data_IF_531738729615
#
_entry.id   IF_531738729615
#
_cell.length_a   1.000
_cell.length_b   1.000
_cell.length_c   1.000
_cell.angle_alpha   90.00
_cell.angle_beta   90.00
_cell.angle_gamma   90.00
#
_symmetry.space_group_name_H-M   'P 1'
#
loop_
_entity.id
_entity.type
_entity.pdbx_description
1 polymer ?
#
# COMPACT_ATOMS: atom_id res chain seq x y z
N UNK A 1 6.45 29.60 6.63
CA UNK A 1 5.54 28.49 6.69
C UNK A 1 4.04 29.05 6.42
N UNK A 2 2.88 28.48 6.14
CA UNK A 2 1.21 29.21 6.21
C UNK A 2 1.39 28.86 7.43
N UNK A 3 0.56 29.96 8.13
CA UNK A 3 -0.18 30.02 9.65
C UNK A 3 -1.53 29.54 9.60
N UNK A 4 -2.03 29.21 8.44
CA UNK A 4 -3.49 28.36 8.51
C UNK A 4 -3.80 27.33 9.28
N UNK A 5 -5.24 27.30 9.67
CA UNK A 5 -5.45 26.01 10.58
C UNK A 5 -5.60 24.51 9.66
N UNK A 6 -5.08 23.75 9.78
CA UNK A 6 -4.78 22.53 9.47
C UNK A 6 -5.34 21.03 9.92
N UNK A 7 -6.03 20.15 9.74
CA UNK A 7 -6.39 18.75 9.81
C UNK A 7 -5.55 17.68 9.08
N UNK A 8 -5.74 16.59 9.47
CA UNK A 8 -5.65 15.20 9.00
C UNK A 8 -5.52 14.22 9.53
N UNK A 9 -5.28 12.97 8.80
CA UNK A 9 -5.47 11.33 9.43
C UNK A 9 -4.02 10.80 8.75
N UNK A 10 -3.42 10.82 9.88
CA UNK A 10 -2.71 9.48 10.07
C UNK A 10 -2.89 7.90 9.72
N UNK A 11 -2.36 7.56 8.71
CA UNK A 11 -2.62 6.18 8.21
C UNK A 11 -1.46 5.97 7.02
N UNK A 12 -1.33 4.55 7.62
CA UNK A 12 -0.05 4.11 6.25
C UNK A 12 -0.68 3.22 5.35
N UNK A 13 -0.89 3.51 4.07
CA UNK A 13 -0.82 2.56 2.64
C UNK A 13 -1.28 1.35 2.92
N UNK A 14 0.00 0.51 3.48
CA UNK A 14 -0.75 -0.71 4.31
C UNK A 14 -1.37 -1.21 4.78
N UNK A 15 -2.37 0.06 5.84
CA UNK A 15 -3.67 -0.56 6.14
C UNK A 15 -5.06 -0.29 5.30
N UNK A 16 -4.78 0.39 4.19
CA UNK A 16 -5.92 0.23 3.36
C UNK A 16 -6.24 -0.61 3.28
N UNK A 17 -7.54 -1.00 2.50
CA UNK A 17 -8.25 -2.35 2.29
C UNK A 17 -7.91 -2.77 1.35
N UNK A 18 -7.42 -3.70 0.84
CA UNK A 18 -6.87 -4.59 -0.25
C UNK A 18 -7.39 -6.33 -0.36
N UNK A 19 -7.78 -6.20 -1.92
CA UNK A 19 -7.89 -7.40 -1.91
C UNK A 19 -6.71 -8.42 -2.15
N UNK A 20 -5.87 -8.18 -1.95
CA UNK A 20 -4.36 -8.18 -2.95
C UNK A 20 -3.25 -8.50 -1.16
N UNK A 21 -3.98 -8.59 0.20
CA UNK A 21 -3.29 -9.45 1.58
C UNK A 21 -2.40 -7.81 1.68
N UNK A 22 -2.48 -6.63 0.95
CA UNK A 22 -1.94 -5.69 1.69
C UNK A 22 -2.24 -4.41 0.84
N UNK A 23 -2.58 -3.18 1.90
CA UNK A 23 -2.93 -1.86 1.02
C UNK A 23 -2.03 -1.01 0.29
N UNK A 24 -2.62 -0.38 -1.06
CA UNK A 24 -1.13 -0.45 -1.66
C UNK A 24 -1.99 1.32 -2.79
N UNK A 25 -0.87 1.62 -3.36
CA UNK A 25 -1.16 3.10 -4.46
C UNK A 25 -2.66 2.68 -5.43
N UNK A 26 -3.26 1.80 -5.53
CA UNK A 26 -4.38 1.79 -6.45
C UNK A 26 -5.58 2.38 -5.90
N UNK A 27 -7.15 1.62 -6.17
CA UNK A 27 -7.89 2.62 -6.01
C UNK A 27 -8.74 2.41 -4.73
N UNK A 28 -7.99 2.23 -3.77
CA UNK A 28 -8.59 2.20 -2.25
C UNK A 28 -7.64 3.38 -1.92
N UNK A 29 -6.46 4.13 -2.42
CA UNK A 29 -5.99 4.97 -1.83
C UNK A 29 -6.35 6.43 -2.69
N UNK A 30 -7.13 6.13 -4.03
CA UNK A 30 -7.82 7.62 -4.66
C UNK A 30 -8.95 7.29 -3.54
N UNK A 31 -10.22 6.51 -3.34
CA UNK A 31 -11.01 6.36 -2.45
C UNK A 31 -11.03 7.31 -0.97
N UNK A 32 -9.40 6.73 -0.19
CA UNK A 32 -9.23 7.67 0.69
C UNK A 32 -8.60 9.00 0.86
N UNK A 33 -8.62 9.47 -0.84
CA UNK A 33 -7.69 10.60 -0.88
C UNK A 33 -9.18 11.26 -1.09
N UNK A 34 -10.39 10.80 -1.86
CA UNK A 34 -11.76 11.54 -1.46
C UNK A 34 -12.08 11.09 -0.99
N UNK A 35 -11.88 10.43 0.38
CA UNK A 35 -13.10 10.70 1.81
C UNK A 35 -12.24 11.38 2.60
N UNK A 36 -10.87 12.10 2.25
CA UNK A 36 -10.11 12.98 3.21
C UNK A 36 -10.79 14.67 2.61
N UNK A 37 -11.10 14.54 1.31
CA UNK A 37 -11.48 15.76 0.62
C UNK A 37 -13.05 15.77 1.02
N UNK A 38 -13.90 14.92 1.13
CA UNK A 38 -15.30 15.35 1.38
C UNK A 38 -15.03 15.46 2.70
N UNK A 39 -14.08 15.38 3.92
CA UNK A 39 -14.48 15.54 5.10
C UNK A 39 -13.40 16.66 5.78
N UNK A 40 -13.13 17.34 4.28
CA UNK A 40 -12.15 18.81 4.62
C UNK A 40 -10.74 18.31 5.32
N UNK A 41 -10.36 17.15 5.31
CA UNK A 41 -9.16 16.78 5.80
C UNK A 41 -8.27 17.19 4.95
N UNK A 42 -7.15 17.93 5.39
CA UNK A 42 -6.13 18.76 4.51
C UNK A 42 -4.81 17.87 3.97
N UNK A 43 -4.51 16.93 5.05
CA UNK A 43 -3.17 16.22 5.39
C UNK A 43 -3.15 14.34 5.51
N UNK A 44 -2.77 14.25 5.09
CA UNK A 44 -2.59 12.38 5.28
C UNK A 44 -1.01 12.16 5.25
N UNK A 45 -1.14 11.75 6.96
CA UNK A 45 0.47 11.45 7.34
C UNK A 45 0.60 10.08 7.06
N UNK A 46 1.82 9.77 6.51
CA UNK A 46 2.01 8.11 6.46
C UNK A 46 3.33 7.94 7.48
N UNK A 47 4.06 6.82 7.55
CA UNK A 47 4.67 6.06 8.26
C UNK A 47 6.15 5.66 6.59
N UNK A 48 6.94 5.56 7.00
CA UNK A 48 8.27 5.92 5.58
C UNK A 48 7.54 4.61 4.78
N UNK A 49 7.75 5.23 3.28
CA UNK A 49 7.09 4.38 2.35
C UNK A 49 8.80 3.50 1.40
N UNK A 50 9.73 3.57 2.39
CA UNK A 50 10.96 2.38 1.93
C UNK A 50 10.71 1.35 1.89
N UNK A 51 11.60 0.32 1.27
CA UNK A 51 11.33 -1.44 1.90
C UNK A 51 11.61 -1.55 3.38
N UNK A 52 10.12 -2.49 3.37
CA UNK A 52 10.52 -3.31 5.10
C UNK A 52 11.67 -3.78 5.23
N UNK A 53 11.86 -3.43 6.70
CA UNK A 53 13.05 -4.25 7.25
C UNK A 53 12.85 -5.25 7.88
N UNK A 54 13.86 -6.15 8.82
CA UNK A 54 13.54 -6.86 10.22
C UNK A 54 12.01 -6.37 11.18
N UNK A 55 11.52 -7.60 11.27
CA UNK A 55 10.10 -7.46 11.54
C UNK A 55 8.94 -6.37 10.84
N UNK A 56 9.06 -6.10 9.57
CA UNK A 56 8.35 -5.76 8.46
C UNK A 56 8.23 -4.02 8.78
N UNK A 57 9.40 -3.82 9.75
CA UNK A 57 9.42 -2.23 10.16
C UNK A 57 9.86 -1.20 9.34
N UNK A 58 9.20 0.17 8.63
CA UNK A 58 8.69 0.89 7.92
C UNK A 58 10.23 1.86 8.20
N UNK A 59 10.87 1.84 9.92
CA UNK A 59 11.67 2.35 10.23
C UNK A 59 13.50 1.01 9.93
N UNK A 60 13.00 0.28 9.30
CA UNK A 60 14.73 -0.29 9.04
C UNK A 60 14.73 -0.72 8.01
N UNK A 61 14.20 0.42 6.81
CA UNK A 61 14.56 0.16 5.40
C UNK A 61 16.02 -0.03 4.77
N UNK A 62 16.20 -0.88 4.17
CA UNK A 62 17.86 -1.62 3.34
C UNK A 62 17.95 -0.22 2.71
N UNK A 63 17.02 1.19 2.18
CA UNK A 63 17.53 2.25 1.59
C UNK A 63 16.72 3.46 2.15
N UNK A 64 17.12 4.34 1.86
CA UNK A 64 16.84 5.53 2.23
C UNK A 64 16.10 6.18 1.12
N UNK A 65 16.19 5.86 -0.08
CA UNK A 65 16.02 6.18 -1.70
C UNK A 65 14.51 5.51 -2.38
N UNK A 66 14.88 4.65 -2.38
CA UNK A 66 13.69 3.23 -3.17
C UNK A 66 12.41 3.40 -2.50
N UNK A 67 10.96 3.34 -3.29
CA UNK A 67 10.09 3.01 -2.97
C UNK A 67 10.22 1.18 -2.01
N UNK A 68 9.27 0.99 -1.44
CA UNK A 68 8.70 -0.29 -0.94
C UNK A 68 7.72 -1.04 -1.86
N UNK A 69 8.36 -2.27 -3.25
CA UNK A 69 7.67 -2.98 -3.86
C UNK A 69 5.85 -3.20 -3.78
N UNK A 70 5.96 -3.64 -2.02
CA UNK A 70 4.55 -4.38 -1.96
C UNK A 70 3.53 -3.40 -1.67
N UNK A 71 3.75 -1.82 -2.01
CA UNK A 71 3.00 -0.89 -2.16
C UNK A 71 2.65 -0.49 -3.76
N UNK A 72 2.90 -1.28 -4.66
CA UNK A 72 2.74 -1.59 -6.26
C UNK A 72 1.24 -2.00 -6.41
N UNK A 73 0.01 -1.84 -7.08
CA UNK A 73 -0.96 -2.41 -6.79
C UNK A 73 -1.10 -3.06 -7.96
N UNK A 74 -1.50 -4.36 -7.78
CA UNK A 74 -1.99 -5.13 -8.81
C UNK A 74 -2.66 -4.96 -10.03
N UNK A 75 -3.83 -3.99 -9.59
CA UNK A 75 -5.01 -3.82 -10.42
C UNK A 75 -4.70 -2.82 -11.64
N UNK A 76 -3.65 -1.73 -11.70
CA UNK A 76 -3.12 -1.24 -12.97
C UNK A 76 -2.06 -2.42 -13.62
N UNK A 77 -1.18 -3.05 -13.20
CA UNK A 77 -0.95 -4.54 -13.92
C UNK A 77 -1.63 -5.25 -14.90
N UNK A 78 -3.05 -5.95 -14.07
CA UNK A 78 -3.94 -6.62 -15.17
C UNK A 78 -4.82 -5.54 -15.92
N UNK A 79 -4.66 -4.40 -15.98
CA UNK A 79 -5.94 -3.61 -16.48
C UNK A 79 -4.76 -3.18 -18.09
N UNK A 80 -3.27 -3.44 -17.73
CA UNK A 80 -2.63 -3.37 -18.86
C UNK A 80 -2.00 -4.37 -19.20
N UNK A 81 -2.08 -5.92 -19.03
CA UNK A 81 -2.24 -7.24 -19.73
C UNK A 81 -0.63 -7.50 -19.25
N UNK A 82 -0.26 -6.85 -18.15
CA UNK A 82 1.44 -7.14 -17.51
C UNK A 82 1.26 -8.58 -16.56
N UNK A 83 -0.20 -8.60 -15.90
CA UNK A 83 -0.03 -9.86 -15.02
C UNK A 83 -1.80 -10.32 -15.58
N UNK A 84 -1.80 -11.75 -15.11
CA UNK A 84 -3.44 -12.29 -15.40
C UNK A 84 -3.76 -12.80 -13.73
N UNK A 85 -4.85 -13.18 -13.93
CA UNK A 85 -5.90 -12.93 -12.85
C UNK A 85 -5.50 -14.20 -12.38
N UNK A 86 -4.98 -15.17 -12.79
CA UNK A 86 -4.35 -16.22 -12.35
C UNK A 86 -3.30 -16.10 -11.40
N UNK A 87 -2.40 -15.25 -11.90
CA UNK A 87 -0.97 -15.17 -11.03
C UNK A 87 -1.16 -14.45 -9.66
N UNK A 88 -2.93 -13.85 -9.79
CA UNK A 88 -2.82 -12.96 -8.73
C UNK A 88 -3.88 -13.80 -7.67
N UNK A 89 -4.95 -14.79 -8.03
CA UNK A 89 -4.98 -15.71 -7.58
C UNK A 89 -4.51 -15.77 -5.95
N UNK A 90 -3.08 -16.57 -6.10
CA UNK A 90 -2.70 -16.57 -4.65
C UNK A 90 -2.75 -15.19 -3.72
N UNK A 91 -2.57 -14.16 -4.31
CA UNK A 91 -2.87 -12.75 -3.43
C UNK A 91 -4.38 -12.62 -2.75
N UNK A 92 -5.04 -13.02 -3.23
CA UNK A 92 -6.65 -12.94 -3.03
C UNK A 92 -6.86 -14.33 -2.15
N UNK A 93 -5.92 -14.88 -1.65
CA UNK A 93 -6.09 -16.03 -0.84
C UNK A 93 -5.57 -15.33 0.40
N UNK A 94 -4.98 -14.40 1.09
CA UNK A 94 -4.27 -13.51 2.13
C UNK A 94 -5.44 -13.15 3.18
N UNK A 95 -5.42 -12.83 4.51
CA UNK A 95 -6.36 -12.70 4.90
C UNK A 95 -6.66 -10.54 4.65
N UNK A 96 -7.74 -10.77 5.02
CA UNK A 96 -8.38 -8.96 4.60
C UNK A 96 -8.06 -8.09 5.97
N UNK A 97 -8.00 -8.74 7.36
CA UNK A 97 -7.74 -8.15 8.45
C UNK A 97 -6.44 -7.76 9.03
N UNK A 98 -5.82 -7.98 8.53
CA UNK A 98 -4.43 -8.07 8.64
C UNK A 98 -3.58 -8.17 8.03
N UNK A 99 -2.28 -8.03 7.71
CA UNK A 99 -1.16 -7.91 6.42
C UNK A 99 -0.27 -9.14 7.11
N UNK A 100 -0.05 -10.38 6.39
CA UNK A 100 0.40 -11.34 6.89
C UNK A 100 1.75 -11.33 5.77
N UNK A 101 3.11 -10.36 6.48
CA UNK A 101 3.87 -10.31 5.65
C UNK A 101 4.86 -11.24 5.56
N UNK A 102 4.92 -12.73 5.98
CA UNK A 102 5.54 -14.07 5.59
C UNK A 102 5.14 -14.76 4.68
N UNK A 103 3.75 -14.57 4.40
CA UNK A 103 2.74 -15.41 3.02
C UNK A 103 3.20 -13.50 2.19
N UNK A 104 2.78 -12.84 2.10
CA UNK A 104 2.97 -11.62 1.11
C UNK A 104 3.77 -11.24 0.54
N UNK A 105 4.96 -11.13 1.40
CA UNK A 105 6.14 -11.00 0.19
C UNK A 105 6.64 -11.53 -0.90
N UNK A 106 7.20 -13.20 -0.45
CA UNK A 106 7.08 -14.24 -1.71
C UNK A 106 5.75 -14.14 -2.79
N UNK A 107 4.99 -14.18 -2.63
CA UNK A 107 3.79 -14.66 -3.43
C UNK A 107 4.02 -12.95 -4.42
N UNK A 108 4.04 -11.64 -3.32
CA UNK A 108 3.42 -10.52 -4.69
C UNK A 108 5.43 -10.25 -5.06
N UNK A 109 6.41 -10.93 -4.67
CA UNK A 109 8.00 -10.72 -5.52
C UNK A 109 7.43 -11.51 -6.64
N UNK A 110 6.70 -12.62 -6.70
CA UNK A 110 6.66 -13.72 -7.69
C UNK A 110 5.77 -13.07 -8.88
N UNK A 111 5.24 -12.34 -9.12
CA UNK A 111 4.03 -11.54 -9.88
C UNK A 111 5.18 -10.35 -10.60
N UNK A 112 5.70 -9.51 -9.09
CA UNK A 112 6.55 -8.19 -10.14
C UNK A 112 7.76 -8.78 -10.70
N UNK A 113 8.32 -9.59 -11.27
CA UNK A 113 9.48 -10.44 -11.45
C UNK A 113 9.16 -11.05 -12.84
#
# INVERSE_FOLDING_TARGET
MDSRRVSGILLHVTSLPSEYGVGDLGPAAYRFADFLTRTNQRLWQMLPVGPIGPGASPYSSPSTFAGNPLLISPQPLIENGLVTDEELAPLAELPNDHVDYARLVPRKRKVLR
#
